data_IF_714105442649
#
_entry.id   IF_714105442649
#
_cell.length_a   1.000
_cell.length_b   1.000
_cell.length_c   1.000
_cell.angle_alpha   90.00
_cell.angle_beta   90.00
_cell.angle_gamma   90.00
#
_symmetry.space_group_name_H-M   'P 1'
#
loop_
_entity.id
_entity.type
_entity.pdbx_description
1 polymer ?
#
# COMPACT_ATOMS: atom_id res chain seq x y z
N UNK A 1 -11.46 -21.51 -16.20
CA UNK A 1 -11.07 -20.22 -17.30
C UNK A 1 -12.06 -18.79 -16.63
N UNK A 2 -13.08 -19.04 -15.95
CA UNK A 2 -13.19 -17.25 -15.35
C UNK A 2 -11.44 -17.01 -14.17
N UNK A 3 -11.23 -17.98 -13.65
CA UNK A 3 -10.18 -17.32 -12.59
C UNK A 3 -8.97 -16.93 -13.65
N UNK A 4 -8.17 -17.09 -14.35
CA UNK A 4 -7.10 -16.91 -14.94
C UNK A 4 -7.64 -15.25 -15.82
N UNK A 5 -8.80 -15.30 -16.24
CA UNK A 5 -8.86 -13.76 -16.83
C UNK A 5 -9.14 -12.22 -16.04
N UNK A 6 -9.61 -12.90 -14.45
CA UNK A 6 -9.15 -11.97 -13.34
C UNK A 6 -7.68 -11.57 -12.91
N UNK A 7 -6.69 -12.88 -12.64
CA UNK A 7 -6.02 -12.55 -12.99
C UNK A 7 -4.62 -11.84 -13.31
N UNK A 8 -5.09 -11.52 -14.83
CA UNK A 8 -4.14 -11.27 -15.65
C UNK A 8 -4.61 -9.66 -15.89
N UNK A 9 -5.93 -9.26 -15.39
CA UNK A 9 -5.72 -7.76 -15.23
C UNK A 9 -5.59 -7.07 -14.06
N UNK A 10 -5.51 -7.82 -13.12
CA UNK A 10 -4.81 -7.38 -11.94
C UNK A 10 -3.28 -7.51 -11.62
N UNK A 11 -2.76 -8.36 -12.81
CA UNK A 11 -1.29 -8.36 -12.74
C UNK A 11 -0.27 -7.45 -12.50
N UNK A 12 -0.46 -6.34 -13.54
CA UNK A 12 0.17 -4.90 -13.68
C UNK A 12 0.51 -4.41 -12.58
N UNK A 13 -0.60 -4.47 -11.95
CA UNK A 13 -0.31 -3.13 -10.44
C UNK A 13 0.24 -4.47 -9.09
N UNK A 14 0.34 -5.53 -9.61
CA UNK A 14 0.87 -6.51 -8.83
C UNK A 14 2.62 -6.91 -8.51
N UNK A 15 3.06 -6.62 -10.05
CA UNK A 15 4.39 -6.59 -10.17
C UNK A 15 5.28 -6.05 -9.58
N UNK A 16 5.21 -4.79 -9.19
CA UNK A 16 6.18 -3.82 -8.27
C UNK A 16 6.46 -4.86 -7.11
N UNK A 17 5.33 -5.38 -6.66
CA UNK A 17 5.31 -6.31 -5.42
C UNK A 17 6.14 -7.78 -5.57
N UNK A 18 5.89 -8.24 -6.32
CA UNK A 18 6.48 -9.77 -6.91
C UNK A 18 8.00 -9.04 -7.64
N UNK A 19 8.27 -8.00 -7.62
CA UNK A 19 9.93 -7.59 -8.13
C UNK A 19 10.23 -7.37 -6.66
N UNK A 20 9.97 -6.62 -5.88
CA UNK A 20 10.51 -6.69 -4.42
C UNK A 20 10.73 -7.81 -4.14
N UNK A 21 9.44 -8.52 -3.90
CA UNK A 21 9.55 -10.27 -3.13
C UNK A 21 10.68 -11.00 -3.67
N UNK A 22 10.97 -10.98 -5.28
CA UNK A 22 12.28 -11.48 -5.83
C UNK A 22 13.64 -11.03 -5.13
N UNK A 23 13.96 -9.63 -5.11
CA UNK A 23 14.69 -9.02 -5.02
C UNK A 23 15.06 -9.63 -3.45
N UNK A 24 14.66 -9.57 -2.93
CA UNK A 24 14.42 -9.59 -1.00
C UNK A 24 14.46 -11.09 -0.71
N UNK A 25 14.07 -11.89 -1.47
CA UNK A 25 13.69 -13.38 -0.95
C UNK A 25 14.49 -14.43 -2.13
N UNK A 26 14.91 -13.97 -3.23
CA UNK A 26 15.22 -15.10 -4.44
C UNK A 26 13.84 -15.28 -4.80
N UNK A 27 13.72 -15.72 -5.88
CA UNK A 27 12.45 -16.43 -6.85
C UNK A 27 12.21 -17.33 -6.37
N UNK A 28 12.76 -18.28 -6.36
CA UNK A 28 12.87 -19.79 -5.40
C UNK A 28 11.82 -19.72 -4.36
N UNK A 29 12.44 -19.38 -3.32
CA UNK A 29 12.54 -18.67 -2.01
C UNK A 29 10.74 -18.33 -1.89
N UNK A 30 10.84 -16.91 -2.70
CA UNK A 30 9.10 -16.65 -2.95
C UNK A 30 7.77 -17.50 -3.37
N UNK A 31 8.76 -18.11 -4.75
CA UNK A 31 7.71 -18.93 -5.79
C UNK A 31 6.71 -20.17 -4.03
N UNK A 32 8.02 -21.12 -3.56
CA UNK A 32 7.65 -21.81 -2.66
C UNK A 32 6.68 -21.06 -1.38
N UNK A 33 7.03 -19.74 -1.10
CA UNK A 33 6.47 -19.10 0.06
C UNK A 33 5.11 -18.98 -0.23
N UNK A 34 4.50 -18.53 -1.97
CA UNK A 34 3.10 -18.21 -2.06
C UNK A 34 2.76 -19.77 -2.80
N UNK A 35 3.13 -20.24 -3.45
CA UNK A 35 2.50 -21.73 -3.06
C UNK A 35 2.30 -22.26 -2.03
N UNK A 36 2.79 -22.19 -0.92
CA UNK A 36 2.16 -22.74 0.27
C UNK A 36 1.54 -21.44 0.84
N UNK A 37 0.69 -21.07 0.21
CA UNK A 37 0.20 -19.80 0.82
C UNK A 37 0.35 -19.08 2.25
N UNK A 38 1.90 -18.84 2.36
CA UNK A 38 2.93 -18.42 3.39
C UNK A 38 2.62 -17.00 3.11
N UNK A 39 2.75 -16.45 1.76
CA UNK A 39 2.55 -15.09 1.24
C UNK A 39 1.50 -15.08 0.89
N UNK A 40 0.53 -14.07 0.75
CA UNK A 40 -0.59 -13.94 -0.34
C UNK A 40 -0.63 -12.37 -0.80
N UNK A 41 -0.31 -12.09 -2.06
CA UNK A 41 -1.04 -10.92 -2.44
C UNK A 41 -2.42 -10.83 -3.02
N UNK A 42 -2.93 -9.80 -2.73
CA UNK A 42 -4.86 -9.63 -2.99
C UNK A 42 -4.83 -8.29 -3.04
N UNK A 43 -6.00 -8.07 -3.72
CA UNK A 43 -6.81 -6.33 -4.16
C UNK A 43 -7.52 -6.87 -2.56
N UNK A 44 -7.93 -5.55 -2.12
CA UNK A 44 -7.90 -5.19 -1.17
C UNK A 44 -9.87 -5.40 -1.33
N UNK A 45 -10.65 -5.47 -2.20
CA UNK A 45 -11.88 -5.87 -2.17
C UNK A 45 -11.78 -7.71 -2.25
N UNK A 46 -11.15 -8.41 -1.84
CA UNK A 46 -10.79 -10.26 -1.39
C UNK A 46 -10.78 -9.97 -0.22
N UNK A 47 -9.95 -8.89 0.90
CA UNK A 47 -10.59 -8.63 2.16
C UNK A 47 -12.13 -8.65 3.05
N UNK A 48 -12.99 -8.26 2.48
CA UNK A 48 -14.60 -8.18 2.66
C UNK A 48 -14.62 -10.00 3.28
N UNK A 49 -15.19 -10.13 4.80
CA UNK A 49 -15.73 -11.31 5.31
C UNK A 49 -14.36 -11.86 5.90
N UNK A 50 -13.31 -11.66 5.70
CA UNK A 50 -12.22 -12.73 5.97
C UNK A 50 -12.18 -11.79 7.79
N UNK A 51 -11.00 -12.41 8.36
CA UNK A 51 -10.57 -12.37 8.94
C UNK A 51 -8.91 -12.48 9.44
N UNK A 52 -7.81 -11.46 9.61
CA UNK A 52 -6.87 -11.83 9.24
C UNK A 52 -5.89 -11.88 10.33
N UNK A 53 -5.69 -13.48 11.11
CA UNK A 53 -5.14 -13.82 12.33
C UNK A 53 -3.97 -14.27 11.88
N UNK A 54 -2.63 -13.89 13.07
CA UNK A 54 -1.25 -14.57 12.83
C UNK A 54 -0.76 -14.18 11.89
N UNK A 55 -1.07 -12.90 11.18
CA UNK A 55 -0.67 -12.18 9.99
C UNK A 55 0.47 -11.15 10.14
N UNK A 56 1.30 -10.60 9.17
CA UNK A 56 2.16 -9.69 8.85
C UNK A 56 1.49 -8.88 7.58
N UNK A 57 0.70 -7.81 8.04
CA UNK A 57 -0.39 -7.80 7.20
C UNK A 57 0.40 -6.18 6.42
N UNK A 58 0.74 -5.81 4.77
CA UNK A 58 0.84 -4.83 4.48
C UNK A 58 -0.15 -4.39 3.38
N UNK A 59 -0.88 -2.72 3.88
CA UNK A 59 -1.76 -2.51 2.57
C UNK A 59 -0.81 -0.96 1.94
N UNK A 60 -0.40 -1.10 0.77
CA UNK A 60 -0.16 -0.36 0.37
C UNK A 60 -0.90 0.66 -0.47
N UNK A 61 -0.58 1.78 -1.04
CA UNK A 61 -0.99 3.14 -2.14
C UNK A 61 -2.28 3.26 -1.18
N UNK A 62 -2.48 3.04 0.71
CA UNK A 62 -3.74 3.35 1.20
C UNK A 62 -4.23 4.38 1.22
N UNK A 63 -3.72 5.88 0.24
CA UNK A 63 -4.18 7.08 0.23
C UNK A 63 -5.21 6.73 -1.05
N UNK A 64 -5.05 5.94 -1.70
CA UNK A 64 -6.16 5.73 -2.80
C UNK A 64 -7.50 4.96 -2.52
N UNK A 65 -7.38 4.81 -1.24
CA UNK A 65 -8.41 3.79 -0.45
C UNK A 65 -9.78 4.68 0.06
N UNK A 66 -11.14 4.32 -0.17
CA UNK A 66 -12.19 5.53 0.33
C UNK A 66 -12.71 5.38 2.15
N UNK A 67 -12.88 6.14 2.69
CA UNK A 67 -13.21 5.84 3.80
C UNK A 67 -13.87 4.63 4.70
N UNK A 68 -14.94 4.06 3.25
CA UNK A 68 -15.32 2.48 3.60
C UNK A 68 -14.41 1.54 3.63
N UNK A 69 -13.65 1.56 2.12
CA UNK A 69 -12.77 0.64 2.17
C UNK A 69 -11.35 0.47 3.22
N UNK A 70 -10.80 1.71 3.69
CA UNK A 70 -10.16 1.46 4.90
C UNK A 70 -10.48 1.50 6.08
N UNK A 71 -12.24 1.38 6.81
CA UNK A 71 -12.73 0.85 7.86
C UNK A 71 -12.46 -0.14 7.97
N UNK A 72 -13.42 -1.13 6.57
CA UNK A 72 -13.39 -2.68 6.04
C UNK A 72 -12.20 -3.33 6.48
N UNK A 73 -10.95 -2.74 5.97
CA UNK A 73 -9.61 -3.05 6.04
C UNK A 73 -9.25 -3.58 7.61
N UNK A 74 -9.08 -2.48 8.49
CA UNK A 74 -8.55 -2.15 9.35
C UNK A 74 -9.69 -3.28 9.93
N UNK A 75 -10.89 -3.12 9.89
CA UNK A 75 -11.76 -4.17 10.91
C UNK A 75 -11.50 -5.80 10.69
N UNK A 76 -10.77 -6.02 9.63
CA UNK A 76 -10.25 -7.47 9.16
C UNK A 76 -8.83 -7.99 10.18
N UNK A 77 -8.13 -7.09 10.62
CA UNK A 77 -7.16 -7.70 11.75
C UNK A 77 -7.54 -8.41 12.72
N UNK A 78 -7.12 -9.28 12.31
CA UNK A 78 -7.19 -10.35 13.60
C UNK A 78 -6.07 -10.35 15.00
N UNK A 79 -6.25 -11.29 15.71
CA UNK A 79 -5.45 -11.69 17.20
C UNK A 79 -4.23 -11.93 16.16
N UNK A 80 -3.11 -11.85 17.00
CA UNK A 80 -1.82 -11.92 16.67
C UNK A 80 -0.99 -11.17 15.17
N UNK A 81 -1.63 -10.33 15.10
CA UNK A 81 -1.46 -10.09 13.11
C UNK A 81 -0.84 -8.35 13.79
N UNK A 82 0.26 -8.22 13.07
CA UNK A 82 0.49 -6.61 12.85
C UNK A 82 -0.08 -6.28 11.72
N UNK A 83 -0.28 -4.74 11.19
CA UNK A 83 -0.47 -4.20 10.09
C UNK A 83 0.51 -3.13 9.35
N UNK A 84 1.39 -2.70 8.77
CA UNK A 84 1.93 -1.60 8.54
C UNK A 84 1.00 -1.13 7.01
N UNK A 85 0.55 0.02 7.14
CA UNK A 85 -0.26 1.28 6.08
C UNK A 85 0.08 2.15 5.71
N UNK A 86 0.65 1.73 4.24
CA UNK A 86 1.49 2.87 3.59
C UNK A 86 1.07 3.68 2.23
N UNK A 87 1.19 4.95 2.30
CA UNK A 87 0.61 5.74 1.53
C UNK A 87 1.64 7.33 1.13
N UNK A 88 0.87 7.99 0.48
CA UNK A 88 1.46 9.37 -0.06
C UNK A 88 0.17 9.96 -0.20
N UNK A 89 -0.22 10.90 0.69
CA UNK A 89 -1.32 11.76 0.56
C UNK A 89 -0.67 12.71 -0.70
N UNK A 90 -0.09 13.05 -1.17
CA UNK A 90 0.30 14.00 -1.99
C UNK A 90 -0.27 13.06 -3.38
N UNK A 91 -0.38 12.39 -3.61
CA UNK A 91 -0.35 11.29 -4.61
C UNK A 91 -1.40 10.50 -4.63
N UNK A 92 -2.99 11.06 -4.46
CA UNK A 92 -4.44 10.90 -4.32
C UNK A 92 -5.15 10.79 -5.60
N UNK A 93 -5.25 9.70 -5.97
CA UNK A 93 -5.72 9.11 -7.53
C UNK A 93 -7.39 8.55 -7.61
N UNK A 94 -8.38 9.63 -6.84
CA UNK A 94 -9.26 9.50 -6.30
C UNK A 94 -10.49 10.22 -7.09
N UNK A 95 -11.94 9.40 -7.26
CA UNK A 95 -12.58 10.05 -8.01
C UNK A 95 -12.97 11.90 -7.51
N UNK A 96 -13.30 13.16 -8.34
CA UNK A 96 -13.20 13.83 -7.78
C UNK A 96 -14.79 13.44 -6.69
N UNK A 97 -14.34 14.26 -5.35
CA UNK A 97 -15.50 14.49 -4.41
C UNK A 97 -15.46 13.22 -3.18
N UNK A 98 -14.65 12.58 -3.71
CA UNK A 98 -14.16 11.28 -2.75
C UNK A 98 -12.85 11.48 -1.90
N UNK A 99 -13.44 11.36 -0.41
CA UNK A 99 -12.19 11.62 0.29
C UNK A 99 -11.45 10.19 0.57
N UNK A 100 -9.85 10.51 1.01
CA UNK A 100 -9.32 9.63 0.58
C UNK A 100 -9.76 9.17 2.50
N UNK A 101 -9.85 7.52 2.60
CA UNK A 101 -9.83 6.80 4.07
C UNK A 101 -8.29 7.03 4.57
N UNK A 102 -7.22 6.84 4.17
CA UNK A 102 -5.98 7.21 4.91
C UNK A 102 -5.70 8.20 5.19
N UNK A 103 -6.08 9.58 5.09
CA UNK A 103 -6.16 10.64 5.66
C UNK A 103 -7.16 10.51 6.60
N UNK A 104 -8.73 10.02 6.40
CA UNK A 104 -9.65 10.15 7.29
C UNK A 104 -9.04 9.12 8.73
N UNK A 105 -8.47 7.98 8.07
CA UNK A 105 -7.91 7.30 9.24
C UNK A 105 -7.16 7.88 10.55
N UNK A 106 -5.98 8.73 9.93
CA UNK A 106 -5.43 9.61 10.74
C UNK A 106 -5.88 10.32 11.40
N UNK A 107 -6.78 10.78 11.40
CA UNK A 107 -7.92 12.03 12.40
C UNK A 107 -8.35 11.17 13.36
N UNK A 108 -8.88 9.57 12.87
CA UNK A 108 -10.21 9.26 13.61
C UNK A 108 -9.46 8.28 14.51
N UNK A 109 -8.42 7.90 13.98
CA UNK A 109 -7.25 6.89 14.71
C UNK A 109 -6.07 7.27 15.78
N UNK A 110 -6.11 8.98 15.88
CA UNK A 110 -5.33 9.62 16.73
C UNK A 110 -5.22 9.25 17.80
N UNK A 111 -4.38 8.56 18.53
CA UNK A 111 -4.26 8.76 20.47
C UNK A 111 -4.78 7.14 20.66
N UNK A 112 -5.36 6.71 19.47
CA UNK A 112 -5.71 5.15 19.55
C UNK A 112 -4.57 4.18 19.99
N UNK A 113 -4.93 3.52 21.18
CA UNK A 113 -3.46 2.72 21.60
C UNK A 113 -3.42 1.34 21.10
N UNK A 114 -2.13 1.42 20.48
CA UNK A 114 -1.77 0.51 19.80
C UNK A 114 -1.83 0.94 18.25
N UNK A 115 -1.96 2.00 18.10
CA UNK A 115 -1.83 2.63 16.47
C UNK A 115 -0.59 3.59 16.56
N UNK A 116 0.49 3.81 15.70
CA UNK A 116 1.11 5.35 15.37
C UNK A 116 1.17 5.08 14.17
N UNK A 117 1.60 6.25 14.08
CA UNK A 117 1.83 7.39 12.45
C UNK A 117 2.99 7.77 12.84
N UNK A 118 3.90 7.41 11.43
CA UNK A 118 5.18 8.01 11.13
C UNK A 118 5.06 8.40 10.10
N UNK A 119 5.39 9.78 10.13
CA UNK A 119 5.41 10.66 8.35
C UNK A 119 7.12 10.87 8.18
N UNK A 120 7.16 10.78 6.75
CA UNK A 120 8.41 10.54 6.25
C UNK A 120 8.54 11.95 5.44
N UNK A 121 9.80 12.90 4.83
CA UNK A 121 10.25 14.54 4.80
C UNK A 121 11.02 13.92 3.66
N UNK A 122 10.87 15.05 2.93
CA UNK A 122 11.52 14.95 1.70
C UNK A 122 13.17 14.18 1.87
N UNK A 123 13.64 14.73 3.26
CA UNK A 123 14.86 14.23 3.64
C UNK A 123 15.01 12.71 3.25
N UNK A 124 13.87 11.94 3.87
CA UNK A 124 14.19 10.35 4.12
C UNK A 124 13.72 10.04 2.54
N UNK A 125 13.87 10.61 2.09
CA UNK A 125 13.36 9.79 0.22
C UNK A 125 14.46 9.42 -0.48
N UNK A 126 14.94 8.33 -0.11
CA UNK A 126 16.01 7.68 -0.75
C UNK A 126 15.27 7.63 -2.53
N UNK A 127 16.21 8.59 -3.48
CA UNK A 127 16.52 8.45 -5.14
C UNK A 127 17.65 8.15 -5.67
N UNK A 128 17.95 8.21 -7.04
CA UNK A 128 18.71 8.29 -7.40
C UNK A 128 19.12 9.41 -8.11
N UNK A 129 20.65 9.75 -7.51
CA UNK A 129 20.91 11.63 -7.96
C UNK A 129 20.07 12.14 -9.14
N UNK A 130 20.20 11.72 -10.66
CA UNK A 130 19.17 12.02 -11.85
C UNK A 130 17.87 12.21 -11.57
N UNK A 131 17.23 11.32 -10.83
CA UNK A 131 15.83 11.55 -10.67
C UNK A 131 15.41 12.57 -9.71
N UNK A 132 16.22 12.62 -9.08
CA UNK A 132 16.11 14.33 -8.02
C UNK A 132 16.21 15.67 -8.74
N UNK A 133 17.26 15.42 -9.86
CA UNK A 133 17.45 16.59 -10.73
C UNK A 133 16.41 16.90 -11.77
N UNK A 134 15.99 15.67 -11.92
CA UNK A 134 14.93 15.52 -12.92
C UNK A 134 13.42 16.08 -12.13
N UNK A 135 13.02 15.92 -11.31
CA UNK A 135 12.05 15.99 -10.31
C UNK A 135 12.01 17.80 -10.06
N UNK A 136 13.39 18.51 -9.26
CA UNK A 136 13.50 19.64 -9.18
C UNK A 136 13.26 20.18 -10.30
N UNK A 137 13.56 19.80 -11.35
CA UNK A 137 13.67 20.45 -12.90
C UNK A 137 11.90 20.61 -13.49
N UNK A 138 11.02 19.91 -13.31
CA UNK A 138 10.13 20.01 -13.44
C UNK A 138 8.86 20.28 -12.30
N UNK A 139 9.35 20.74 -10.98
CA UNK A 139 8.69 21.49 -9.88
C UNK A 139 8.99 23.07 -10.63
N UNK A 140 10.09 23.46 -10.51
CA UNK A 140 10.59 24.65 -11.23
C UNK A 140 9.56 25.18 -12.51
N UNK A 141 9.16 24.35 -13.50
CA UNK A 141 8.68 24.37 -14.86
C UNK A 141 7.52 24.71 -14.13
N UNK A 142 6.35 24.03 -13.26
CA UNK A 142 5.62 24.22 -12.59
C UNK A 142 5.45 25.07 -11.78
N UNK A 143 6.58 26.34 -11.17
CA UNK A 143 5.82 27.55 -10.42
C UNK A 143 5.98 27.11 -8.84
N UNK A 144 6.37 25.89 -8.58
CA UNK A 144 6.64 25.32 -7.29
C UNK A 144 7.82 26.07 -6.83
N UNK A 145 7.68 26.23 -5.71
CA UNK A 145 8.59 26.81 -5.04
C UNK A 145 9.39 25.75 -3.84
N UNK A 146 10.46 25.74 -3.69
CA UNK A 146 10.98 24.84 -3.20
C UNK A 146 10.67 24.98 -1.79
#
# INVERSE_FOLDING_TARGET
QRQMCIRDRVDPYLRPLYDALFDLLGFEKTRTLMERQTIEIAPLAYMRGRTLNNAFIILDEAQNTTPEQMKMFLTRIGFGSKAVITGDITQIDLPRGTHSGLIQAQHVLAGVRGIAFTYFTAADVVRHPLVMKIIRAYDRAEGKKD
#
